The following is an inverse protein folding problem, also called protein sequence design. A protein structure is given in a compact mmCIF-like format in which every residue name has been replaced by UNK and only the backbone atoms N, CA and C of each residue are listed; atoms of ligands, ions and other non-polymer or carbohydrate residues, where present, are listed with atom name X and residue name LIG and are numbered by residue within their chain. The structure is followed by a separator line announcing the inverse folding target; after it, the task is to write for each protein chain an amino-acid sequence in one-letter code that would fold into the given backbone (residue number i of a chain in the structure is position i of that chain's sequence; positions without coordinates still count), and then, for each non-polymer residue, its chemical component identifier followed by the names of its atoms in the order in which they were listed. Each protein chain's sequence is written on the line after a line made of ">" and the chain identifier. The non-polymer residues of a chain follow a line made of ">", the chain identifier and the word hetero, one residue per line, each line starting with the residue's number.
data_IF_530465583635
#
_entry.id   IF_530465583635
#
_cell.length_a   1.000
_cell.length_b   1.000
_cell.length_c   1.000
_cell.angle_alpha   90.00
_cell.angle_beta   90.00
_cell.angle_gamma   90.00
#
_symmetry.space_group_name_H-M   'P 1'
#
loop_
_entity.id
_entity.type
_entity.pdbx_description
1 polymer ?
#
# COMPACT_ATOMS: atom_id res chain seq x y z
N UNK A 1 4.00 -45.21 41.58
CA UNK A 1 4.13 -44.70 39.65
C UNK A 1 2.70 -43.53 39.65
N UNK A 2 3.07 -42.41 39.52
CA UNK A 2 2.59 -41.50 40.17
C UNK A 2 2.67 -40.66 38.19
N UNK A 3 2.28 -41.28 36.94
CA UNK A 3 2.12 -40.98 36.21
C UNK A 3 1.28 -39.40 35.92
N UNK A 4 1.97 -38.33 35.99
CA UNK A 4 1.70 -36.81 35.75
C UNK A 4 1.43 -36.34 34.47
N UNK A 5 0.23 -35.94 34.19
CA UNK A 5 0.00 -35.60 32.82
C UNK A 5 0.21 -33.94 32.44
N UNK A 6 1.00 -33.70 32.05
CA UNK A 6 1.59 -31.97 32.10
C UNK A 6 0.42 -31.65 30.64
N UNK A 7 -0.43 -30.94 31.41
CA UNK A 7 -1.29 -29.90 30.36
C UNK A 7 -0.38 -28.73 30.11
N UNK A 8 -0.36 -28.75 28.54
CA UNK A 8 0.38 -27.36 28.13
C UNK A 8 -0.86 -26.36 27.85
N UNK A 9 -0.76 -25.39 28.83
CA UNK A 9 -1.65 -24.62 28.76
C UNK A 9 -0.81 -23.62 27.71
N UNK A 10 -1.64 -23.72 26.15
CA UNK A 10 -0.92 -22.80 25.17
C UNK A 10 -2.23 -21.75 25.62
N UNK A 11 -1.95 -20.49 25.98
CA UNK A 11 -1.38 -19.00 26.39
C UNK A 11 -1.79 -18.72 24.72
N UNK A 12 -3.06 -18.73 23.78
CA UNK A 12 -3.37 -17.73 22.75
C UNK A 12 -3.45 -16.37 23.48
N UNK A 13 -2.61 -15.45 23.75
CA UNK A 13 -3.06 -14.04 23.61
C UNK A 13 -3.84 -13.75 22.60
N UNK A 14 -5.48 -14.07 23.00
CA UNK A 14 -6.33 -13.40 21.97
C UNK A 14 -6.61 -12.18 21.67
N UNK A 15 -5.89 -11.79 20.68
CA UNK A 15 -6.04 -10.00 20.67
C UNK A 15 -7.85 -9.71 20.47
N UNK A 16 -8.25 -9.33 21.53
CA UNK A 16 -9.44 -8.53 21.61
C UNK A 16 -9.68 -7.08 20.79
N UNK A 17 -10.59 -7.80 20.12
CA UNK A 17 -11.65 -6.52 19.29
C UNK A 17 -11.65 -5.09 20.59
N UNK A 18 -11.51 -3.61 19.83
CA UNK A 18 -11.41 -2.73 20.55
C UNK A 18 -12.39 -1.72 20.14
N UNK A 19 -12.63 -0.91 20.73
CA UNK A 19 -13.93 0.13 20.25
C UNK A 19 -12.84 1.15 20.32
N UNK A 20 -12.44 1.88 18.51
CA UNK A 20 -12.01 2.39 18.04
C UNK A 20 -12.52 4.03 17.74
N UNK A 21 -11.34 4.73 16.58
CA UNK A 21 -12.09 6.07 16.15
C UNK A 21 -12.75 5.87 15.46
N UNK A 22 -13.94 5.98 15.32
CA UNK A 22 -14.88 5.78 14.31
C UNK A 22 -16.08 4.50 14.34
N UNK A 23 -16.72 4.19 13.24
CA UNK A 23 -17.88 3.17 13.70
C UNK A 23 -17.24 1.69 13.47
N UNK A 24 -17.84 0.38 14.04
CA UNK A 24 -17.19 -0.28 13.93
C UNK A 24 -16.46 -0.88 15.34
N UNK A 25 -16.37 -2.26 15.79
CA UNK A 25 -14.85 -3.11 16.40
C UNK A 25 -14.02 -2.42 15.66
N UNK A 26 -12.68 -2.49 16.04
CA UNK A 26 -10.98 -2.28 14.95
C UNK A 26 -10.21 -3.04 16.16
N UNK A 27 -8.93 -3.48 15.33
CA UNK A 27 -8.00 -3.80 16.50
C UNK A 27 -6.59 -2.73 15.81
N UNK A 28 -5.69 -2.60 16.03
CA UNK A 28 -4.49 -2.13 15.51
C UNK A 28 -3.15 -2.31 16.73
N UNK A 29 -1.93 -2.09 15.96
CA UNK A 29 -0.64 -2.85 16.61
C UNK A 29 0.73 -2.36 15.80
N UNK A 30 1.47 -2.97 16.60
CA UNK A 30 2.98 -3.43 16.14
C UNK A 30 3.30 -4.68 15.82
N UNK A 31 3.97 -5.06 14.61
CA UNK A 31 4.12 -6.45 14.71
C UNK A 31 5.34 -6.59 14.41
N UNK A 32 6.42 -6.82 14.93
CA UNK A 32 8.39 -6.75 15.08
C UNK A 32 8.02 -7.93 13.68
N UNK A 33 8.52 -7.63 12.79
CA UNK A 33 9.32 -8.49 11.29
C UNK A 33 10.45 -8.75 11.11
N UNK A 34 11.67 -8.36 11.79
CA UNK A 34 12.75 -8.23 11.90
C UNK A 34 13.02 -8.08 13.32
N UNK A 35 14.52 -7.96 14.02
CA UNK A 35 14.87 -7.53 15.28
C UNK A 35 15.25 -5.77 15.00
N UNK A 36 14.42 -4.90 15.46
CA UNK A 36 14.20 -3.58 15.52
C UNK A 36 13.58 -2.90 13.78
N UNK A 37 12.61 -3.61 13.17
CA UNK A 37 11.92 -3.73 12.14
C UNK A 37 10.59 -3.70 13.08
N UNK A 38 9.73 -2.41 13.19
CA UNK A 38 8.42 -2.86 13.38
C UNK A 38 7.11 -1.73 12.58
N UNK A 39 6.18 -3.27 12.31
CA UNK A 39 5.25 -2.50 11.29
C UNK A 39 4.16 -2.62 11.89
N UNK A 40 3.75 -0.97 11.68
CA UNK A 40 2.01 -0.77 12.10
C UNK A 40 0.94 -1.73 11.18
N UNK A 41 0.08 -2.12 11.46
CA UNK A 41 -1.39 -2.11 10.78
C UNK A 41 -2.61 -1.46 12.04
N UNK A 42 -3.47 -0.94 11.16
CA UNK A 42 -4.96 -1.12 11.65
C UNK A 42 -5.91 -1.38 10.96
N UNK A 43 -6.56 -2.67 12.00
CA UNK A 43 -7.71 -3.40 10.88
C UNK A 43 -8.93 -2.91 11.57
N UNK A 44 -10.11 -2.88 10.77
CA UNK A 44 -11.59 -2.78 10.38
C UNK A 44 -12.15 -3.93 10.40
N UNK A 45 -13.03 -4.65 11.66
CA UNK A 45 -13.94 -5.45 11.40
C UNK A 45 -15.08 -4.97 10.50
N UNK A 46 -15.73 -6.09 9.83
CA UNK A 46 -16.87 -5.73 8.94
C UNK A 46 -17.96 -4.78 9.73
N UNK A 47 -18.85 -4.01 9.03
CA UNK A 47 -20.08 -3.55 9.35
C UNK A 47 -21.24 -4.26 8.73
N UNK A 48 -20.81 -5.13 8.00
CA UNK A 48 -21.81 -5.88 7.53
C UNK A 48 -22.81 -6.83 8.55
N UNK A 49 -24.55 -6.70 8.18
CA UNK A 49 -25.48 -7.64 8.34
C UNK A 49 -24.89 -9.06 8.77
N UNK A 50 -24.09 -9.88 9.56
CA UNK A 50 -23.29 -11.32 9.67
C UNK A 50 -23.84 -11.32 10.73
N UNK A 51 -23.93 -12.89 11.43
CA UNK A 51 -23.55 -13.42 12.27
C UNK A 51 -21.84 -13.07 13.38
N UNK A 52 -21.10 -13.52 12.36
CA UNK A 52 -19.60 -13.45 12.89
C UNK A 52 -18.72 -12.45 11.34
N UNK A 53 -17.65 -11.55 11.95
CA UNK A 53 -17.02 -10.33 11.00
C UNK A 53 -16.59 -11.97 10.41
N UNK A 54 -16.02 -12.63 10.80
CA UNK A 54 -15.32 -14.00 9.72
C UNK A 54 -16.38 -14.93 8.86
N UNK A 55 -17.46 -14.03 8.15
CA UNK A 55 -18.12 -14.84 7.38
C UNK A 55 -18.20 -13.72 6.06
N UNK A 56 -17.34 -12.75 6.14
CA UNK A 56 -16.42 -11.72 4.84
C UNK A 56 -15.43 -12.43 5.10
N UNK A 57 -15.08 -11.55 3.96
CA UNK A 57 -13.05 -11.88 3.92
C UNK A 57 -12.51 -11.00 4.34
N UNK A 58 -11.05 -10.97 4.60
CA UNK A 58 -9.90 -10.24 5.12
C UNK A 58 -9.71 -9.56 3.58
N UNK A 59 -9.62 -8.21 3.49
CA UNK A 59 -8.89 -7.62 2.59
C UNK A 59 -7.79 -7.14 3.38
N UNK A 60 -6.17 -7.44 2.81
CA UNK A 60 -5.74 -6.27 2.82
C UNK A 60 -5.08 -5.13 1.96
N UNK A 61 -5.04 -3.95 2.36
CA UNK A 61 -4.65 -3.03 1.46
C UNK A 61 -3.70 -2.11 1.71
N UNK A 62 -2.91 -2.31 0.54
CA UNK A 62 -1.10 -1.48 0.67
C UNK A 62 -1.23 -0.38 -0.43
N UNK A 63 -0.92 0.50 0.28
CA UNK A 63 -0.55 1.79 -0.43
C UNK A 63 0.90 1.82 -1.16
N UNK A 64 0.96 2.79 -2.16
CA UNK A 64 2.12 2.83 -2.86
C UNK A 64 3.16 3.87 -2.74
N UNK A 65 3.75 4.46 -3.60
CA UNK A 65 4.74 5.74 -2.69
C UNK A 65 6.18 4.97 -3.70
N UNK A 66 7.19 4.11 -3.45
CA UNK A 66 6.80 3.52 -2.23
C UNK A 66 7.08 4.83 -1.06
N UNK A 67 6.41 4.10 0.29
CA UNK A 67 6.46 4.63 1.50
C UNK A 67 5.34 5.41 1.85
N UNK A 68 4.04 5.81 1.15
CA UNK A 68 2.67 6.37 1.44
C UNK A 68 2.25 5.27 2.09
N UNK A 69 1.54 6.00 3.37
CA UNK A 69 0.76 5.10 4.35
C UNK A 69 -0.46 4.78 4.38
N UNK A 70 -0.19 3.45 4.39
CA UNK A 70 -1.83 2.87 4.03
C UNK A 70 -2.99 2.78 5.20
N UNK A 71 -2.55 2.97 6.53
CA UNK A 71 -3.15 3.96 7.13
C UNK A 71 -3.29 5.19 7.87
N UNK A 72 -2.71 5.83 7.19
CA UNK A 72 -3.20 7.53 6.53
C UNK A 72 -3.75 7.28 5.06
N UNK A 73 -3.30 7.38 4.14
CA UNK A 73 -4.30 7.70 2.87
C UNK A 73 -5.32 6.33 2.70
N UNK A 74 -4.84 5.79 2.83
CA UNK A 74 -5.77 4.55 2.23
C UNK A 74 -7.37 4.56 3.18
N UNK A 75 -6.61 4.48 4.13
CA UNK A 75 -7.96 4.78 5.44
C UNK A 75 -8.55 5.73 5.29
N UNK A 76 -8.26 7.02 5.03
CA UNK A 76 -9.08 8.53 5.41
C UNK A 76 -9.55 9.31 4.11
N UNK A 77 -8.15 8.92 3.03
CA UNK A 77 -8.62 9.38 1.91
C UNK A 77 -9.15 8.88 1.08
N UNK A 78 -9.32 7.74 1.15
CA UNK A 78 -9.89 6.46 0.00
C UNK A 78 -11.58 5.47 0.70
N UNK A 79 -10.66 4.62 1.43
CA UNK A 79 -11.87 3.36 1.29
C UNK A 79 -12.05 2.90 2.58
N UNK A 80 -11.43 3.47 3.93
CA UNK A 80 -11.80 3.13 5.42
C UNK A 80 -12.89 4.07 5.56
N UNK A 81 -13.54 4.00 7.22
CA UNK A 81 -14.89 4.39 7.15
C UNK A 81 -14.94 5.88 7.53
N UNK A 82 -14.00 6.41 8.05
CA UNK A 82 -13.86 8.42 8.35
C UNK A 82 -13.09 8.65 7.27
N UNK A 83 -13.28 10.38 7.15
CA UNK A 83 -12.86 10.93 6.16
C UNK A 83 -11.54 11.81 7.08
N UNK A 84 -10.56 12.34 6.25
CA UNK A 84 -9.46 13.48 7.24
C UNK A 84 -10.22 13.93 7.98
N UNK A 85 -11.41 14.41 7.91
CA UNK A 85 -12.01 15.67 8.99
C UNK A 85 -12.81 14.81 9.71
N UNK A 86 -12.98 13.45 10.22
CA UNK A 86 -13.16 12.24 10.84
C UNK A 86 -14.95 12.10 10.71
N UNK A 87 -15.40 12.42 9.58
CA UNK A 87 -16.80 12.65 8.93
C UNK A 87 -17.01 11.24 8.15
N UNK A 88 -18.13 10.20 8.30
CA UNK A 88 -18.11 8.78 7.91
C UNK A 88 -18.38 9.25 6.42
N UNK A 89 -17.75 8.42 5.92
CA UNK A 89 -17.82 8.11 4.53
C UNK A 89 -19.02 7.52 3.99
N UNK A 90 -19.69 7.72 2.59
CA UNK A 90 -20.71 7.08 2.61
C UNK A 90 -20.80 5.66 1.93
N UNK A 91 -19.29 5.54 1.45
CA UNK A 91 -18.72 4.48 1.04
C UNK A 91 -17.45 3.88 1.64
N UNK A 92 -17.28 3.09 2.06
CA UNK A 92 -16.22 2.46 2.54
C UNK A 92 -16.36 0.78 2.27
N UNK A 93 -14.97 0.24 2.20
CA UNK A 93 -15.30 -1.20 2.19
C UNK A 93 -15.34 -2.13 3.36
N UNK A 94 -15.53 -1.18 4.34
CA UNK A 94 -15.32 -1.98 5.27
C UNK A 94 -16.83 -2.32 5.87
N UNK A 95 -17.77 -2.03 5.07
CA UNK A 95 -19.07 -2.04 5.07
C UNK A 95 -19.40 -3.70 4.68
N UNK A 96 -18.28 -4.56 3.70
CA UNK A 96 -18.36 -5.39 3.18
C UNK A 96 -17.23 -6.73 3.76
N UNK A 97 -16.28 -5.87 3.57
CA UNK A 97 -15.28 -6.72 4.43
C UNK A 97 -14.46 -6.48 5.94
N UNK A 98 -13.36 -7.45 6.19
CA UNK A 98 -12.58 -7.07 7.14
C UNK A 98 -11.63 -6.43 6.43
N UNK A 99 -10.85 -5.02 6.61
CA UNK A 99 -9.87 -4.52 6.10
C UNK A 99 -8.61 -3.55 6.84
N UNK A 100 -7.90 -4.99 6.66
CA UNK A 100 -6.81 -4.80 7.11
C UNK A 100 -5.63 -3.83 6.21
N UNK A 101 -5.51 -2.53 7.08
CA UNK A 101 -4.16 -1.54 6.73
C UNK A 101 -3.16 -1.57 7.29
N UNK A 102 -1.61 -1.81 5.96
CA UNK A 102 -0.60 -2.21 6.81
C UNK A 102 0.67 -0.79 6.17
N UNK A 103 0.73 -0.22 7.25
CA UNK A 103 1.96 0.75 6.55
C UNK A 103 3.31 -0.04 6.82
N UNK A 104 3.77 -0.41 4.87
CA UNK A 104 4.29 -1.17 4.54
C UNK A 104 4.92 -0.15 3.50
N UNK A 105 6.38 -0.12 3.12
CA UNK A 105 7.35 -0.75 4.44
C UNK A 105 7.58 -0.16 5.65
N UNK A 106 8.35 -1.03 5.90
CA UNK A 106 9.11 -0.32 7.54
C UNK A 106 9.56 0.85 6.85
N UNK A 107 9.16 2.31 8.27
CA UNK A 107 9.40 3.41 8.18
C UNK A 107 8.78 4.24 7.08
N UNK A 108 7.10 3.34 6.51
CA UNK A 108 6.39 4.10 6.27
C UNK A 108 4.78 4.48 7.26
N UNK A 109 4.30 5.88 7.19
CA UNK A 109 2.89 6.06 7.86
C UNK A 109 4.01 5.62 9.88
N UNK A 110 3.17 4.98 10.51
CA UNK A 110 3.33 4.56 11.89
C UNK A 110 4.66 3.21 11.81
N UNK A 111 5.04 3.34 10.83
CA UNK A 111 6.29 1.84 10.51
C UNK A 111 7.38 2.32 11.32
N UNK A 112 8.48 1.66 11.84
CA UNK A 112 9.47 2.39 12.04
C UNK A 112 11.13 1.45 12.30
N UNK A 113 11.77 1.75 12.30
CA UNK A 113 13.02 1.33 12.46
C UNK A 113 13.92 1.65 13.41
N UNK A 114 14.46 1.32 14.55
CA UNK A 114 15.48 1.17 15.38
C UNK A 114 16.55 2.30 14.77
N UNK A 115 17.35 1.53 13.56
CA UNK A 115 18.03 2.19 12.75
C UNK A 115 18.26 2.21 11.10
N UNK A 116 18.51 3.39 11.13
CA UNK A 116 17.85 3.23 9.39
C UNK A 116 18.76 2.58 8.53
N UNK A 117 19.60 1.63 8.53
CA UNK A 117 20.08 0.55 7.79
C UNK A 117 19.20 -0.60 7.45
N UNK A 118 18.05 -0.40 8.63
CA UNK A 118 17.42 -1.78 8.44
C UNK A 118 16.26 -1.49 7.48
N UNK A 119 15.99 -0.42 6.53
CA UNK A 119 15.07 -0.03 5.95
C UNK A 119 15.32 -0.90 4.67
N UNK A 120 14.49 -1.05 4.13
CA UNK A 120 14.20 -2.42 2.87
C UNK A 120 14.33 -1.68 1.50
N UNK A 121 15.55 -2.35 1.18
CA UNK A 121 16.11 -2.04 -0.19
C UNK A 121 15.75 -2.97 -1.62
N UNK A 122 14.76 -3.30 -1.64
CA UNK A 122 14.65 -4.57 -2.14
C UNK A 122 12.65 -5.17 -2.34
N UNK A 123 11.99 -5.12 -3.61
CA UNK A 123 10.87 -5.63 -3.59
C UNK A 123 10.55 -7.06 -2.77
N UNK A 124 11.90 -7.81 -2.69
CA UNK A 124 11.87 -8.91 -2.02
C UNK A 124 12.29 -9.31 -0.38
N UNK A 125 12.78 -7.73 0.06
CA UNK A 125 12.62 -7.57 1.72
C UNK A 125 11.38 -7.31 1.97
N UNK A 126 10.48 -6.36 1.41
CA UNK A 126 9.38 -6.05 1.78
C UNK A 126 8.49 -6.96 1.74
N UNK A 127 8.32 -8.25 0.56
CA UNK A 127 7.73 -9.24 0.52
C UNK A 127 8.06 -10.20 1.82
N UNK A 128 9.39 -10.35 2.40
CA UNK A 128 9.59 -11.20 3.73
C UNK A 128 8.90 -10.31 4.80
N UNK A 129 9.62 -9.48 5.03
CA UNK A 129 8.90 -8.54 6.11
C UNK A 129 6.78 -8.78 6.16
N UNK A 130 6.47 -8.23 4.82
CA UNK A 130 4.71 -9.00 5.26
C UNK A 130 4.69 -10.08 5.34
N UNK A 131 5.42 -11.19 5.02
CA UNK A 131 4.76 -12.68 5.05
C UNK A 131 5.00 -13.04 6.31
N UNK A 132 6.56 -12.24 7.48
CA UNK A 132 6.59 -12.02 8.42
C UNK A 132 5.31 -11.54 9.53
N UNK A 133 4.95 -10.49 8.87
CA UNK A 133 3.74 -10.21 9.44
C UNK A 133 2.85 -11.03 9.35
N UNK A 134 2.16 -11.44 8.39
CA UNK A 134 1.07 -11.96 8.24
C UNK A 134 0.93 -13.49 9.47
N UNK A 135 2.35 -14.70 9.49
CA UNK A 135 2.56 -15.03 10.38
C UNK A 135 2.21 -14.66 11.96
N UNK A 136 2.33 -13.21 12.46
CA UNK A 136 2.04 -13.44 13.50
C UNK A 136 1.01 -12.54 13.32
N UNK A 137 0.38 -12.30 12.48
CA UNK A 137 -1.19 -11.53 12.69
C UNK A 137 -2.24 -12.85 12.61
N UNK A 138 -1.84 -13.88 11.56
CA UNK A 138 -2.82 -14.87 12.47
C UNK A 138 -1.87 -15.96 13.59
N UNK A 139 -1.18 -15.59 13.93
CA UNK A 139 -0.56 -15.63 15.35
C UNK A 139 -1.30 -15.47 16.88
N UNK A 140 -2.19 -14.09 16.69
CA UNK A 140 -2.77 -13.07 17.37
C UNK A 140 -4.36 -13.08 16.78
N UNK A 141 -4.76 -13.50 15.59
CA UNK A 141 -6.00 -13.55 15.25
C UNK A 141 -5.86 -14.57 14.19
N UNK A 142 -6.06 -16.03 14.97
CA UNK A 142 -6.29 -17.21 14.07
C UNK A 142 -7.20 -17.64 13.45
N UNK A 143 -8.49 -16.89 13.89
CA UNK A 143 -10.15 -16.57 13.69
C UNK A 143 -10.13 -16.53 11.63
N UNK A 144 -8.87 -15.56 11.20
CA UNK A 144 -8.65 -15.49 9.85
C UNK A 144 -7.83 -16.05 9.01
N UNK A 145 -7.47 -17.66 9.76
CA UNK A 145 -6.58 -18.05 8.82
C UNK A 145 -7.13 -18.67 7.99
N UNK A 146 -8.53 -19.24 8.20
CA UNK A 146 -9.72 -20.27 7.10
C UNK A 146 -10.58 -19.50 6.40
N UNK A 147 -10.39 -17.70 6.51
CA UNK A 147 -11.44 -16.65 5.47
C UNK A 147 -10.42 -16.85 4.44
N UNK A 148 -10.90 -16.39 2.98
CA UNK A 148 -10.54 -15.81 1.94
C UNK A 148 -9.87 -14.41 2.16
N UNK A 149 -8.79 -14.46 2.02
CA UNK A 149 -7.86 -13.39 1.82
C UNK A 149 -7.55 -12.74 0.41
N UNK A 150 -7.72 -11.28 0.33
CA UNK A 150 -7.20 -11.07 -0.86
C UNK A 150 -6.34 -9.69 -0.72
N UNK A 151 -5.39 -9.64 -1.43
CA UNK A 151 -4.39 -8.39 -1.58
C UNK A 151 -4.96 -7.11 -2.14
N UNK A 152 -4.99 -5.96 -2.01
CA UNK A 152 -5.51 -4.76 -2.73
C UNK A 152 -4.48 -3.97 -2.19
N UNK A 153 -3.86 -3.09 -3.57
CA UNK A 153 -2.69 -2.43 -3.80
C UNK A 153 -2.79 -1.05 -4.60
N UNK A 154 -2.51 -0.47 -4.87
CA UNK A 154 -2.44 1.04 -5.61
C UNK A 154 -0.73 1.58 -5.96
N UNK A 155 -0.85 2.23 -7.01
CA UNK A 155 0.63 2.75 -7.07
C UNK A 155 1.99 1.68 -7.20
N UNK A 156 2.61 2.25 -6.30
CA UNK A 156 4.03 1.29 -6.38
C UNK A 156 3.60 -0.14 -5.13
N UNK A 157 2.43 0.15 -4.50
CA UNK A 157 1.89 -1.28 -3.92
C UNK A 157 1.54 -2.12 -4.79
N UNK A 158 1.12 -1.55 -6.21
CA UNK A 158 1.18 -3.03 -7.02
C UNK A 158 2.13 -3.68 -7.01
N UNK A 159 3.14 -3.27 -7.33
CA UNK A 159 4.77 -4.40 -6.99
C UNK A 159 4.51 -5.32 -5.90
N UNK A 160 4.66 -4.51 -4.94
CA UNK A 160 4.72 -4.82 -3.86
C UNK A 160 3.44 -6.12 -3.06
N UNK A 161 2.28 -6.04 -3.87
CA UNK A 161 1.15 -7.08 -3.38
C UNK A 161 1.64 -8.10 -4.82
N UNK A 162 2.38 -7.65 -5.84
CA UNK A 162 2.26 -9.24 -6.67
C UNK A 162 3.89 -9.85 -5.80
N UNK A 163 4.43 -8.92 -5.38
CA UNK A 163 5.99 -9.71 -5.13
C UNK A 163 5.26 -10.43 -3.42
N UNK A 164 4.52 -9.79 -2.92
CA UNK A 164 4.02 -10.24 -1.71
C UNK A 164 3.45 -11.67 -1.50
N UNK A 165 2.22 -11.31 -2.61
CA UNK A 165 1.77 -12.74 -3.26
C UNK A 165 1.86 -13.78 -3.34
N UNK A 166 3.18 -13.84 -4.59
CA UNK A 166 4.02 -15.09 -4.63
C UNK A 166 4.67 -15.35 -3.35
N UNK A 167 5.79 -14.42 -3.12
CA UNK A 167 6.29 -14.87 -1.48
C UNK A 167 5.09 -15.78 -0.53
N UNK A 168 3.98 -14.61 -0.39
CA UNK A 168 3.11 -16.08 0.70
C UNK A 168 2.62 -17.19 0.11
N UNK A 169 2.93 -16.99 -1.33
CA UNK A 169 1.55 -18.75 -1.90
C UNK A 169 2.80 -19.75 -2.22
N UNK A 170 4.09 -19.08 -1.77
CA UNK A 170 5.30 -20.12 -1.47
C UNK A 170 5.02 -20.90 -0.07
N UNK A 171 4.88 -19.87 0.86
CA UNK A 171 4.99 -20.08 2.35
C UNK A 171 3.95 -21.03 2.58
N UNK A 172 2.34 -20.58 1.72
CA UNK A 172 1.63 -21.51 2.13
C UNK A 172 1.69 -23.35 1.47
N UNK A 173 2.10 -23.40 0.35
CA UNK A 173 2.85 -24.41 -0.78
C UNK A 173 3.74 -25.19 0.53
N UNK A 174 4.47 -24.65 0.98
CA UNK A 174 5.56 -25.07 1.93
C UNK A 174 4.63 -25.37 3.26
N UNK A 175 3.60 -24.83 3.77
CA UNK A 175 3.18 -25.46 4.83
C UNK A 175 3.65 -24.71 6.24
N UNK A 176 4.11 -23.59 5.92
CA UNK A 176 5.41 -22.86 7.22
C UNK A 176 3.68 -21.45 7.31
N UNK A 177 2.81 -21.73 6.36
CA UNK A 177 1.49 -21.06 6.83
C UNK A 177 0.47 -21.06 6.57
N UNK A 178 -0.58 -21.20 7.27
CA UNK A 178 -2.18 -21.46 7.19
C UNK A 178 -3.12 -19.95 6.63
N UNK A 179 -3.31 -20.13 5.40
CA UNK A 179 -3.77 -18.95 5.11
C UNK A 179 -4.55 -19.24 3.74
N UNK A 180 -5.96 -18.71 3.33
CA UNK A 180 -6.77 -18.91 2.23
C UNK A 180 -6.60 -17.72 1.07
N UNK A 181 -5.06 -17.57 0.29
CA UNK A 181 -4.87 -16.65 -0.16
C UNK A 181 -5.79 -16.69 -1.86
N UNK A 182 -6.76 -15.88 -2.64
CA UNK A 182 -7.63 -16.28 -3.01
C UNK A 182 -6.86 -15.30 -4.52
N UNK A 183 -6.37 -13.66 -3.98
CA UNK A 183 -6.39 -12.97 -5.15
C UNK A 183 -5.44 -11.79 -5.02
N UNK A 184 -4.68 -11.13 -5.94
CA UNK A 184 -4.17 -10.14 -5.83
C UNK A 184 -4.72 -8.75 -6.13
N UNK A 185 -5.00 -8.03 -6.59
CA UNK A 185 -5.88 -6.78 -7.08
C UNK A 185 -4.94 -5.62 -7.18
N UNK A 186 -4.75 -4.92 -8.60
CA UNK A 186 -3.40 -3.95 -8.11
C UNK A 186 -4.18 -2.71 -8.88
N UNK A 187 -4.66 -1.46 -8.44
CA UNK A 187 -5.11 -0.55 -8.74
C UNK A 187 -4.50 0.57 -9.42
N UNK A 188 -4.02 1.07 -10.54
CA UNK A 188 -3.96 1.91 -11.15
C UNK A 188 -2.25 1.95 -11.03
N UNK A 189 -1.29 0.43 -10.95
CA UNK A 189 -0.14 0.12 -10.22
C UNK A 189 0.87 0.21 -11.37
N UNK A 190 1.85 0.70 -10.63
CA UNK A 190 3.47 1.13 -11.13
C UNK A 190 3.82 -0.07 -11.64
N UNK A 191 3.92 -0.98 -12.42
CA UNK A 191 4.27 -2.33 -12.51
C UNK A 191 5.27 -2.50 -13.47
N UNK A 192 5.37 -2.13 -15.14
CA UNK A 192 6.01 -1.58 -15.78
C UNK A 192 6.15 -0.31 -16.30
N UNK A 193 7.12 0.53 -15.38
CA UNK A 193 7.55 2.14 -15.39
C UNK A 193 8.04 2.25 -16.79
N UNK A 194 8.32 1.68 -17.59
CA UNK A 194 8.80 2.15 -19.27
C UNK A 194 7.69 1.81 -19.95
N UNK A 195 6.78 0.67 -19.94
CA UNK A 195 6.09 0.45 -20.86
C UNK A 195 4.16 1.61 -20.34
N UNK A 196 4.23 1.67 -19.24
CA UNK A 196 3.73 2.78 -18.81
C UNK A 196 3.75 4.37 -19.37
N UNK A 197 5.14 4.56 -19.09
CA UNK A 197 5.88 5.94 -20.07
C UNK A 197 5.84 5.68 -21.06
N UNK A 198 5.86 4.72 -22.09
CA UNK A 198 5.29 5.10 -23.33
C UNK A 198 4.39 5.25 -24.13
N UNK A 199 2.96 5.06 -23.08
CA UNK A 199 1.66 5.22 -23.15
C UNK A 199 1.53 6.95 -23.06
N UNK A 200 2.47 7.53 -22.54
CA UNK A 200 1.87 8.57 -22.12
C UNK A 200 1.53 9.69 -23.03
N UNK A 201 2.43 9.89 -24.23
CA UNK A 201 2.70 10.75 -25.24
C UNK A 201 1.56 10.27 -26.41
N UNK A 202 0.94 9.49 -26.82
CA UNK A 202 -0.23 8.73 -27.39
C UNK A 202 -1.66 9.32 -26.54
N UNK A 203 -1.24 8.91 -25.20
CA UNK A 203 -2.90 8.93 -24.55
C UNK A 203 -3.18 10.28 -24.25
N UNK A 204 -1.95 11.24 -24.29
CA UNK A 204 -2.30 12.90 -24.03
C UNK A 204 -2.42 13.45 -25.43
N UNK A 205 -2.41 12.78 -26.26
CA UNK A 205 -2.20 13.23 -27.76
C UNK A 205 -4.14 12.91 -27.91
N UNK A 206 -4.01 11.84 -27.33
CA UNK A 206 -5.53 11.46 -28.18
C UNK A 206 -6.69 12.07 -27.16
N UNK A 207 -6.39 12.43 -26.21
CA UNK A 207 -7.24 13.37 -25.33
C UNK A 207 -7.50 14.88 -25.21
N UNK A 208 -6.44 14.90 -26.23
CA UNK A 208 -6.56 16.95 -27.01
C UNK A 208 -5.66 17.68 -25.32
N UNK A 209 -4.86 16.61 -24.80
CA UNK A 209 -4.21 17.25 -23.93
C UNK A 209 -3.36 18.74 -24.26
N UNK A 210 -2.25 17.96 -25.49
CA UNK A 210 -1.03 17.94 -25.61
C UNK A 210 -1.23 18.31 -27.42
N UNK A 211 -0.59 19.14 -28.31
CA UNK A 211 -0.41 19.33 -29.28
C UNK A 211 0.56 18.60 -30.05
N UNK A 212 1.23 18.49 -31.59
CA UNK A 212 1.63 17.70 -32.00
C UNK A 212 2.78 17.70 -31.45
N UNK A 213 3.60 19.20 -31.37
CA UNK A 213 4.85 19.41 -30.86
C UNK A 213 5.36 18.71 -29.09
N UNK A 214 3.87 19.07 -28.48
CA UNK A 214 3.88 18.58 -26.99
C UNK A 214 3.96 16.67 -26.84
N UNK A 215 3.21 16.21 -27.69
CA UNK A 215 3.65 14.83 -28.16
C UNK A 215 4.88 14.45 -28.05
N UNK A 216 5.40 15.16 -29.38
CA UNK A 216 7.15 14.57 -29.53
C UNK A 216 8.15 14.71 -28.33
N UNK A 217 7.81 16.14 -27.97
CA UNK A 217 8.35 16.55 -26.87
C UNK A 217 8.31 15.20 -25.37
N UNK A 218 7.08 14.34 -24.91
CA UNK A 218 7.22 13.96 -24.52
C UNK A 218 7.48 12.33 -24.45
N UNK A 219 7.17 12.28 -25.93
CA UNK A 219 7.63 10.86 -26.68
C UNK A 219 9.84 10.70 -26.46
N UNK A 220 10.12 11.75 -27.22
CA UNK A 220 11.33 11.88 -26.61
C UNK A 220 12.20 11.67 -25.50
N UNK A 221 11.07 12.48 -24.20
CA UNK A 221 11.69 12.10 -23.09
C UNK A 221 12.05 11.07 -22.40
N UNK A 222 10.90 10.19 -22.71
CA UNK A 222 10.36 8.88 -22.54
C UNK A 222 11.44 8.10 -23.10
N UNK A 223 11.54 8.60 -24.53
CA UNK A 223 12.98 7.82 -24.77
C UNK A 223 14.51 7.85 -24.18
N UNK A 224 14.47 8.73 -23.79
CA UNK A 224 15.81 8.46 -22.99
C UNK A 224 15.34 8.01 -21.90
N UNK A 225 14.17 8.05 -20.97
CA UNK A 225 14.76 6.83 -19.93
C UNK A 225 14.79 5.42 -20.45
N UNK A 226 13.93 5.33 -21.38
CA UNK A 226 13.79 4.18 -21.97
C UNK A 226 15.70 3.23 -22.00
N UNK A 227 16.30 4.24 -23.16
CA UNK A 227 17.87 4.14 -23.35
C UNK A 227 18.49 4.05 -21.80
N UNK A 228 18.49 4.77 -20.92
CA UNK A 228 18.93 4.88 -19.24
C UNK A 228 18.60 3.10 -19.03
N UNK A 229 18.09 3.35 -18.90
CA UNK A 229 16.79 1.78 -18.38
C UNK A 229 17.82 0.46 -19.09
N UNK A 230 17.55 0.45 -20.06
CA UNK A 230 18.48 -0.67 -21.28
C UNK A 230 19.56 -0.53 -20.78
N UNK A 231 20.47 0.54 -20.53
CA UNK A 231 21.97 0.43 -20.08
C UNK A 231 21.84 0.44 -18.71
N UNK A 232 21.10 -0.04 -18.18
CA UNK A 232 21.27 -0.69 -16.48
C UNK A 232 21.45 0.92 -15.59
N UNK A 233 21.31 2.19 -16.30
CA UNK A 233 21.58 3.28 -15.70
C UNK A 233 20.65 3.50 -14.68
N UNK A 234 20.11 2.66 -13.72
CA UNK A 234 18.70 2.96 -13.11
C UNK A 234 18.86 4.25 -12.24
N UNK A 235 20.05 4.87 -11.33
CA UNK A 235 19.45 6.30 -11.27
C UNK A 235 19.60 7.34 -12.44
N UNK A 236 19.74 7.21 -13.19
CA UNK A 236 19.59 8.16 -14.35
C UNK A 236 18.65 8.20 -14.64
N UNK A 237 17.97 7.03 -15.08
CA UNK A 237 16.74 6.17 -15.49
C UNK A 237 16.00 6.93 -14.67
N UNK A 238 15.86 6.74 -13.36
CA UNK A 238 14.53 7.44 -12.23
C UNK A 238 14.85 9.00 -12.30
N UNK A 239 15.41 9.78 -12.79
CA UNK A 239 16.09 10.92 -13.03
C UNK A 239 15.60 11.40 -14.26
N UNK A 240 15.24 10.97 -15.05
CA UNK A 240 14.98 11.00 -16.73
C UNK A 240 13.11 10.28 -16.79
N UNK A 241 12.97 9.67 -15.53
CA UNK A 241 11.45 9.59 -15.12
C UNK A 241 10.60 10.95 -14.83
N UNK A 242 11.06 11.50 -13.85
CA UNK A 242 10.90 12.79 -13.20
C UNK A 242 11.38 14.19 -14.00
N UNK A 243 12.65 14.12 -15.29
CA UNK A 243 12.32 14.77 -16.01
C UNK A 243 11.20 14.81 -17.06
N UNK A 244 10.69 13.79 -17.92
CA UNK A 244 10.04 13.15 -18.20
C UNK A 244 7.95 13.70 -17.56
N UNK A 245 7.69 14.18 -16.67
CA UNK A 245 6.75 14.18 -15.85
C UNK A 245 6.73 16.10 -15.88
N UNK A 246 8.04 16.50 -15.56
CA UNK A 246 7.84 18.07 -15.77
C UNK A 246 7.78 18.26 -17.15
N UNK A 247 8.32 17.74 -18.47
CA UNK A 247 7.95 18.00 -19.93
C UNK A 247 6.25 17.57 -20.40
N UNK A 248 5.96 16.84 -19.50
CA UNK A 248 4.77 16.42 -19.43
C UNK A 248 3.78 17.87 -18.62
N UNK A 249 4.23 18.23 -17.65
CA UNK A 249 3.41 19.31 -17.06
C UNK A 249 3.63 20.62 -17.76
N UNK A 250 4.93 20.87 -18.53
CA UNK A 250 5.06 22.04 -19.46
C UNK A 250 4.22 22.23 -20.38
N UNK A 251 4.11 20.80 -21.23
CA UNK A 251 3.30 21.14 -22.37
C UNK A 251 2.04 20.81 -22.38
N UNK A 252 1.33 20.44 -20.94
CA UNK A 252 -0.16 20.79 -20.56
C UNK A 252 -0.50 21.55 -19.98
N UNK A 253 0.06 22.53 -19.61
CA UNK A 253 0.17 24.00 -18.67
C UNK A 253 -0.33 23.07 -17.73
N UNK A 254 0.52 22.29 -16.98
CA UNK A 254 -0.25 21.85 -15.06
C UNK A 254 -1.04 20.85 -15.24
N UNK A 255 -1.44 20.14 -16.43
CA UNK A 255 -2.20 19.12 -15.54
C UNK A 255 -1.99 18.03 -14.44
N UNK A 256 -3.31 17.31 -13.72
CA UNK A 256 -2.85 16.54 -12.92
C UNK A 256 -2.44 15.35 -13.01
N UNK A 257 -1.40 14.98 -13.03
CA UNK A 257 -0.83 13.55 -13.19
C UNK A 257 -1.48 12.25 -12.49
N UNK A 258 -2.39 12.57 -11.52
CA UNK A 258 -3.29 11.71 -10.70
C UNK A 258 -4.80 12.02 -11.36
N UNK A 259 -5.05 13.20 -11.74
CA UNK A 259 -6.41 13.29 -12.32
C UNK A 259 -6.26 14.10 -13.56
N UNK A 260 -5.99 13.44 -14.52
CA UNK A 260 -6.39 14.34 -15.95
C UNK A 260 -7.39 15.72 -16.03
N UNK A 261 -8.12 14.86 -15.44
CA UNK A 261 -9.74 16.33 -15.45
C UNK A 261 -9.13 17.43 -14.96
N UNK A 262 -8.10 17.57 -14.14
CA UNK A 262 -7.59 18.64 -13.42
C UNK A 262 -6.43 19.25 -13.99
N UNK A 263 -5.98 20.63 -13.17
CA UNK A 263 -4.74 21.16 -13.31
C UNK A 263 -4.27 21.63 -11.83
N UNK A 264 -3.19 21.25 -11.69
CA UNK A 264 -2.57 21.40 -10.61
C UNK A 264 -1.83 23.09 -10.72
N UNK A 265 -2.52 24.23 -9.68
CA UNK A 265 -2.50 25.35 -9.88
C UNK A 265 -1.14 25.53 -8.85
N UNK A 266 -0.56 26.81 -9.07
CA UNK A 266 1.13 27.01 -8.36
C UNK A 266 0.70 26.82 -6.69
N UNK A 267 -1.34 27.36 -6.69
CA UNK A 267 -1.81 27.44 -5.22
C UNK A 267 -1.83 26.22 -4.50
N UNK A 268 -1.95 25.35 -5.17
CA UNK A 268 -2.30 23.88 -5.09
C UNK A 268 -0.88 23.21 -4.46
N UNK A 269 0.06 23.57 -5.27
CA UNK A 269 1.54 22.80 -5.01
C UNK A 269 1.39 23.83 -3.40
N UNK A 270 1.45 25.09 -2.86
CA UNK A 270 1.73 25.74 -2.12
C UNK A 270 0.89 25.02 -1.01
N UNK A 271 -0.41 25.21 -0.96
CA UNK A 271 -1.03 24.67 -0.03
C UNK A 271 -0.35 23.60 0.76
N UNK A 272 0.07 22.61 -0.15
CA UNK A 272 0.39 20.78 0.12
C UNK A 272 2.01 21.10 0.89
N UNK A 273 2.61 22.41 0.68
CA UNK A 273 3.71 22.83 1.31
C UNK A 273 3.58 23.22 2.65
N UNK A 274 2.58 24.21 2.64
CA UNK A 274 2.13 24.76 3.89
C UNK A 274 1.37 24.17 5.22
N UNK A 275 0.98 22.96 4.90
CA UNK A 275 0.44 21.74 5.48
C UNK A 275 2.22 21.04 6.51
N UNK A 276 2.50 20.49 5.12
CA UNK A 276 4.10 19.74 5.72
C UNK A 276 4.66 20.67 6.64
N UNK A 277 4.96 22.09 6.72
CA UNK A 277 5.51 22.97 7.53
C UNK A 277 4.81 23.09 8.83
N UNK A 278 3.89 22.88 9.06
CA UNK A 278 3.39 22.57 10.29
C UNK A 278 3.01 21.47 10.91
N UNK A 279 3.40 20.24 10.73
CA UNK A 279 3.93 19.11 11.44
C UNK A 279 5.24 18.82 11.86
N UNK A 280 6.22 19.99 11.68
CA UNK A 280 7.28 19.57 12.27
C UNK A 280 7.29 20.24 13.88
N UNK A 281 7.29 19.24 14.84
CA UNK A 281 7.72 19.62 16.41
C UNK A 281 9.13 20.37 16.11
N UNK A 282 9.06 21.34 16.89
CA UNK A 282 10.48 22.81 16.98
C UNK A 282 11.31 21.69 17.67
#
# INVERSE_FOLDING_TARGET
>A
MLRGTIGILFLASLALARVGYGPGEQDWGYVDVRPGAHMFYWLYYTTADVVQYTDRPLVIWLQGGPGASSTGYGNFEELGPLTLEGEERNFTWVRNYNVLFIDNPVGSGFSYVDDQSLLTKTNEEIANDLVTFMKEFYRRHPEFQLIDLHIFSESYGGKMAAEFAYVLDKEIKLGNIVCQLKSAGLGDAWISPIDSMISWAPYLWDIGAVDREGERRVAAATELTRIALDEGRFVDSTNLWGYTEQVISEVTYGIDFYNVLFKKTYRDAMAKIQDLRMDRPS
#
